data_IF_885322935587
#
_entry.id   IF_885322935587
#
_cell.length_a   1.000
_cell.length_b   1.000
_cell.length_c   1.000
_cell.angle_alpha   90.00
_cell.angle_beta   90.00
_cell.angle_gamma   90.00
#
_symmetry.space_group_name_H-M   'P 1'
#
loop_
_entity.id
_entity.type
_entity.pdbx_description
1 polymer ?
#
# COMPACT_ATOMS: atom_id res chain seq x y z
N UNK A 1 12.90 -1.95 18.09
CA UNK A 1 13.52 -3.13 16.61
C UNK A 1 12.93 -2.40 15.45
N UNK A 2 13.72 -2.69 14.66
CA UNK A 2 13.25 -1.91 13.10
C UNK A 2 12.20 -3.40 12.56
N UNK A 3 11.61 -2.95 11.99
CA UNK A 3 10.70 -4.30 10.90
C UNK A 3 11.38 -4.21 9.88
N UNK A 4 11.72 -3.27 9.52
CA UNK A 4 12.59 -4.13 7.87
C UNK A 4 13.90 -4.89 8.55
N UNK A 5 13.93 -6.42 7.77
CA UNK A 5 14.62 -7.18 7.91
C UNK A 5 15.66 -6.63 6.63
N UNK A 6 17.13 -6.90 7.22
CA UNK A 6 18.16 -6.70 6.17
C UNK A 6 17.84 -8.11 4.81
N UNK A 7 18.73 -7.37 3.54
CA UNK A 7 18.05 -7.72 2.40
C UNK A 7 18.82 -9.32 2.59
N UNK A 8 19.61 -10.09 3.09
CA UNK A 8 19.98 -11.39 3.26
C UNK A 8 18.82 -12.15 4.01
N UNK A 9 17.97 -11.60 4.61
CA UNK A 9 16.68 -12.55 5.34
C UNK A 9 15.40 -12.88 4.43
N UNK A 10 15.48 -11.95 3.31
CA UNK A 10 14.64 -11.74 2.79
C UNK A 10 14.27 -13.99 1.61
N UNK A 11 13.06 -13.87 1.39
CA UNK A 11 13.34 -15.08 0.53
C UNK A 11 13.99 -15.00 -0.76
N UNK A 12 13.76 -16.40 -1.58
CA UNK A 12 14.92 -16.32 -2.64
C UNK A 12 14.00 -15.34 -3.68
N UNK A 13 12.80 -15.54 -3.83
CA UNK A 13 11.84 -15.01 -4.85
C UNK A 13 11.50 -13.27 -4.15
N UNK A 14 11.75 -12.78 -2.86
CA UNK A 14 11.93 -11.31 -2.63
C UNK A 14 13.20 -11.06 -3.19
N UNK A 15 14.25 -11.52 -3.08
CA UNK A 15 15.37 -10.96 -4.09
C UNK A 15 15.50 -11.04 -5.02
N UNK A 16 15.20 -11.98 -5.70
CA UNK A 16 14.54 -11.87 -7.37
C UNK A 16 13.79 -10.63 -7.40
N UNK A 17 12.93 -10.31 -6.72
CA UNK A 17 12.04 -9.69 -6.94
C UNK A 17 12.57 -7.87 -7.11
N UNK A 18 13.61 -7.80 -6.20
CA UNK A 18 14.30 -6.39 -5.66
C UNK A 18 15.22 -6.12 -6.45
N UNK A 19 15.90 -7.57 -6.84
CA UNK A 19 17.13 -7.28 -8.41
C UNK A 19 16.29 -7.54 -9.85
N UNK A 20 14.95 -7.34 -9.93
CA UNK A 20 14.70 -7.39 -11.26
C UNK A 20 15.63 -6.07 -11.94
N UNK A 21 15.51 -6.79 -13.48
CA UNK A 21 16.42 -5.15 -14.01
C UNK A 21 14.82 -4.37 -14.53
N UNK A 22 15.63 -2.97 -15.18
CA UNK A 22 14.91 -1.76 -15.64
C UNK A 22 14.76 -1.30 -17.12
N UNK A 23 14.64 -2.65 -17.91
CA UNK A 23 14.69 -2.65 -19.29
C UNK A 23 13.09 -2.76 -19.33
N UNK A 24 11.96 -2.90 -18.94
CA UNK A 24 10.72 -2.49 -18.91
C UNK A 24 10.03 -2.50 -17.52
N UNK A 25 8.42 -2.14 -17.37
CA UNK A 25 8.29 -1.65 -16.20
C UNK A 25 7.81 -3.63 -15.96
N UNK A 26 7.48 -3.54 -14.58
CA UNK A 26 7.86 -4.38 -13.78
C UNK A 26 6.64 -4.70 -12.57
N UNK A 27 5.61 -5.68 -12.37
CA UNK A 27 4.47 -5.96 -11.47
C UNK A 27 5.50 -6.85 -10.25
N UNK A 28 4.71 -6.37 -9.18
CA UNK A 28 5.32 -7.91 -7.77
C UNK A 28 3.78 -8.00 -7.16
N UNK A 29 3.47 -9.31 -7.66
CA UNK A 29 2.49 -9.35 -7.17
C UNK A 29 1.83 -10.41 -6.12
N UNK A 30 0.77 -10.36 -5.17
CA UNK A 30 1.24 -11.28 -4.37
C UNK A 30 -0.03 -11.22 -3.51
N UNK A 31 -0.51 -12.18 -2.45
CA UNK A 31 -1.45 -11.80 -1.17
C UNK A 31 -1.32 -10.45 -0.41
N UNK A 32 -1.70 -10.41 0.91
CA UNK A 32 -1.89 -10.49 2.41
C UNK A 32 -0.41 -10.98 2.98
N UNK A 33 0.55 -10.05 3.82
CA UNK A 33 1.47 -10.46 4.15
C UNK A 33 2.36 -11.10 3.25
N UNK A 34 2.78 -11.19 1.64
CA UNK A 34 3.49 -11.58 1.35
C UNK A 34 5.03 -10.90 0.90
N UNK A 35 4.80 -9.78 1.81
CA UNK A 35 6.33 -9.25 1.69
C UNK A 35 6.35 -7.86 0.97
N UNK A 36 5.47 -7.65 -0.11
CA UNK A 36 5.22 -6.29 -1.21
C UNK A 36 6.07 -5.37 -0.95
N UNK A 37 5.58 -4.94 0.12
CA UNK A 37 6.02 -2.96 0.97
C UNK A 37 7.71 -3.47 1.00
N UNK A 38 8.08 -4.28 1.79
CA UNK A 38 9.18 -4.99 2.17
C UNK A 38 9.96 -4.60 0.73
N UNK A 39 9.82 -5.80 -0.09
CA UNK A 39 10.11 -6.05 -1.56
C UNK A 39 10.71 -4.61 -2.13
N UNK A 40 9.81 -3.94 -1.96
CA UNK A 40 9.64 -2.78 -2.53
C UNK A 40 10.28 -1.50 -2.01
N UNK A 41 10.67 -1.40 -0.92
CA UNK A 41 11.58 -0.86 -0.03
C UNK A 41 13.46 -0.78 -0.59
N UNK A 42 13.69 -2.42 -0.35
CA UNK A 42 14.70 -3.22 -0.74
C UNK A 42 15.15 -2.86 -1.96
N UNK A 43 14.03 -2.36 -2.81
CA UNK A 43 14.14 -2.10 -4.39
C UNK A 43 14.24 -0.54 -4.75
N UNK A 44 13.71 0.52 -3.90
CA UNK A 44 13.83 1.64 -3.87
C UNK A 44 15.19 1.97 -3.43
N UNK A 45 15.58 1.61 -2.42
CA UNK A 45 17.53 1.34 -1.89
C UNK A 45 18.61 1.10 -3.23
N UNK A 46 17.84 0.47 -3.40
CA UNK A 46 18.86 -0.68 -5.17
C UNK A 46 18.63 0.34 -6.15
N UNK A 47 17.96 1.08 -6.09
CA UNK A 47 17.35 1.98 -7.31
C UNK A 47 18.09 3.35 -6.84
N UNK A 48 17.73 3.90 -5.92
CA UNK A 48 18.18 4.86 -5.65
C UNK A 48 19.98 5.11 -5.49
N UNK A 49 20.90 4.01 -4.93
CA UNK A 49 21.67 3.67 -5.34
C UNK A 49 22.30 3.57 -6.70
N UNK A 50 21.64 3.21 -7.77
CA UNK A 50 21.73 3.28 -9.04
C UNK A 50 22.00 4.67 -9.62
N UNK A 51 20.50 5.56 -9.21
CA UNK A 51 20.55 6.82 -9.91
C UNK A 51 21.57 7.93 -9.32
N UNK A 52 22.36 7.37 -8.40
CA UNK A 52 23.86 8.14 -7.82
C UNK A 52 23.47 8.91 -6.68
N UNK A 53 22.48 8.15 -5.89
CA UNK A 53 21.32 9.03 -4.71
C UNK A 53 20.95 10.45 -5.06
N UNK A 54 20.28 10.47 -6.18
CA UNK A 54 19.55 11.35 -6.81
C UNK A 54 18.25 11.16 -6.35
N UNK A 55 17.56 11.88 -4.98
CA UNK A 55 16.25 12.17 -4.49
C UNK A 55 15.15 12.83 -5.81
N UNK A 56 15.77 13.12 -6.89
CA UNK A 56 14.86 13.99 -7.97
C UNK A 56 14.90 12.96 -8.91
N UNK A 57 15.64 12.20 -9.14
CA UNK A 57 15.64 10.94 -9.90
C UNK A 57 14.37 9.69 -9.93
N UNK A 58 14.02 9.44 -8.60
CA UNK A 58 13.44 8.22 -8.48
C UNK A 58 12.24 9.10 -6.70
N UNK A 59 11.03 7.94 -7.08
CA UNK A 59 9.93 8.47 -6.16
C UNK A 59 8.70 6.89 -6.16
N UNK A 60 8.65 6.87 -4.58
CA UNK A 60 8.00 5.82 -3.99
C UNK A 60 6.70 6.56 -3.79
N UNK A 61 5.49 6.26 -4.64
CA UNK A 61 4.28 6.10 -4.33
C UNK A 61 3.77 5.83 -3.31
N UNK A 62 2.38 6.35 -2.19
CA UNK A 62 2.02 5.47 -1.49
C UNK A 62 0.73 5.97 -1.26
N UNK A 63 -0.43 4.73 -1.00
CA UNK A 63 -2.25 5.23 -0.81
C UNK A 63 -2.36 6.33 0.65
N UNK A 64 -1.95 5.97 1.12
CA UNK A 64 -2.15 7.02 2.40
C UNK A 64 -1.04 7.21 3.19
N UNK A 65 -1.20 8.16 4.37
CA UNK A 65 -0.18 9.42 4.72
C UNK A 65 0.44 8.38 5.98
N UNK A 66 -0.65 7.19 6.54
CA UNK A 66 -0.24 5.99 7.55
C UNK A 66 0.89 5.46 7.27
N UNK A 67 0.81 4.52 5.86
CA UNK A 67 1.37 3.89 5.26
C UNK A 67 2.74 4.62 5.14
N UNK A 68 2.71 5.77 4.85
CA UNK A 68 3.66 6.82 4.25
C UNK A 68 4.95 6.88 6.41
N UNK A 69 4.13 6.92 7.31
CA UNK A 69 4.72 7.37 8.30
C UNK A 69 5.23 5.93 8.50
N UNK A 70 4.64 4.86 8.52
CA UNK A 70 4.99 3.11 8.30
C UNK A 70 6.29 3.06 7.65
N UNK A 71 6.39 3.41 6.63
CA UNK A 71 7.50 3.06 5.58
C UNK A 71 9.23 4.21 6.02
N UNK A 72 8.02 4.82 6.85
CA UNK A 72 9.57 6.15 7.28
C UNK A 72 10.47 5.29 8.04
N UNK A 73 10.08 4.81 9.14
CA UNK A 73 10.91 3.98 9.60
C UNK A 73 11.61 3.18 9.49
N UNK A 74 11.47 2.35 7.95
CA UNK A 74 12.70 1.28 7.81
C UNK A 74 13.24 2.36 6.44
N UNK A 75 13.15 3.54 5.98
CA UNK A 75 14.00 4.41 5.01
C UNK A 75 15.30 4.99 5.71
N UNK A 76 15.32 4.98 7.01
CA UNK A 76 16.08 5.43 7.92
C UNK A 76 16.98 4.47 7.78
N UNK A 77 16.86 3.35 8.17
CA UNK A 77 17.77 1.92 8.35
C UNK A 77 18.54 2.03 6.44
N UNK A 78 17.53 2.29 5.82
CA UNK A 78 18.33 1.66 4.41
C UNK A 78 18.84 3.25 3.85
N UNK A 79 19.11 4.55 4.60
CA UNK A 79 19.97 5.37 4.39
C UNK A 79 19.30 5.96 2.55
N UNK A 80 17.57 6.26 2.72
CA UNK A 80 16.83 6.73 1.26
C UNK A 80 16.05 7.94 2.35
N UNK A 81 16.00 9.34 1.50
CA UNK A 81 15.65 10.47 1.89
C UNK A 81 14.13 9.82 2.13
N UNK A 82 13.78 10.57 2.97
CA UNK A 82 12.23 10.98 2.69
C UNK A 82 11.32 11.61 2.33
N UNK A 83 12.19 12.64 1.09
CA UNK A 83 11.26 13.18 0.05
C UNK A 83 11.40 12.27 -0.82
N UNK A 84 11.95 11.04 -0.98
CA UNK A 84 11.80 9.90 -2.13
C UNK A 84 10.43 9.33 -2.22
N UNK A 85 9.20 9.52 -0.88
CA UNK A 85 8.04 8.61 -0.55
C UNK A 85 7.27 9.95 -0.16
N UNK A 86 6.06 9.76 -0.99
CA UNK A 86 5.21 10.68 -1.09
C UNK A 86 3.76 10.07 -1.70
N UNK A 87 2.55 10.38 -1.31
CA UNK A 87 1.05 9.96 -1.26
C UNK A 87 1.39 10.63 -2.92
N UNK A 88 0.66 9.79 -3.88
CA UNK A 88 0.39 10.07 -5.17
C UNK A 88 -0.31 11.56 -5.05
N UNK A 89 -1.70 11.78 -4.93
CA UNK A 89 -2.62 12.92 -4.52
C UNK A 89 -1.57 13.99 -4.38
N UNK A 90 -0.82 14.02 -2.97
CA UNK A 90 0.17 15.07 -2.52
C UNK A 90 1.24 15.33 -3.40
N UNK A 91 2.08 14.47 -4.13
CA UNK A 91 2.82 15.02 -5.56
C UNK A 91 1.62 15.35 -6.56
N UNK A 92 0.41 15.28 -6.91
CA UNK A 92 -0.23 15.83 -8.12
C UNK A 92 -1.13 17.34 -7.68
N UNK A 93 -0.71 17.37 -6.04
CA UNK A 93 -0.86 18.76 -6.20
C UNK A 93 -0.31 19.68 -5.78
N UNK A 94 1.11 19.13 -5.45
CA UNK A 94 2.63 19.83 -5.23
C UNK A 94 2.73 20.35 -7.07
N UNK A 95 3.23 19.25 -7.87
CA UNK A 95 2.97 19.70 -9.32
C UNK A 95 2.23 20.51 -9.60
N UNK A 96 0.69 20.46 -9.88
CA UNK A 96 -0.27 21.66 -9.79
C UNK A 96 -0.14 22.96 -9.16
N UNK A 97 0.27 22.71 -8.12
CA UNK A 97 0.28 24.36 -7.86
C UNK A 97 1.72 25.02 -8.21
N UNK A 98 3.28 24.64 -8.53
CA UNK A 98 3.75 24.45 -9.23
C UNK A 98 4.46 24.95 -10.46
N UNK A 99 3.27 24.40 -11.62
CA UNK A 99 3.65 24.53 -12.80
C UNK A 99 2.52 24.40 -13.26
N UNK A 100 1.15 24.36 -12.60
CA UNK A 100 -0.40 25.05 -13.40
C UNK A 100 -0.79 26.07 -13.29
N UNK A 101 -0.91 25.76 -11.67
CA UNK A 101 -1.96 26.91 -11.12
C UNK A 101 -1.39 27.23 -9.66
N UNK A 102 -1.28 28.44 -9.12
CA UNK A 102 -0.52 28.29 -7.57
C UNK A 102 -2.15 28.09 -6.59
N UNK A 103 -3.32 27.80 -6.97
CA UNK A 103 -4.41 28.01 -6.15
C UNK A 103 -5.12 26.46 -7.13
N UNK A 104 -4.83 25.38 -5.43
CA UNK A 104 -6.26 24.41 -6.10
C UNK A 104 -7.53 24.22 -6.46
N UNK A 105 -7.98 24.17 -7.97
CA UNK A 105 -9.42 23.67 -7.67
C UNK A 105 -10.21 22.96 -6.83
N UNK A 106 -11.01 23.51 -6.15
CA UNK A 106 -11.79 22.56 -5.09
C UNK A 106 -13.40 21.71 -5.38
N UNK A 107 -14.06 21.29 -4.81
CA UNK A 107 -14.79 20.78 -5.07
C UNK A 107 -16.07 21.51 -4.35
N UNK A 108 -17.65 21.01 -4.36
CA UNK A 108 -18.47 21.77 -3.40
C UNK A 108 -18.32 22.07 -2.28
N UNK A 109 -17.52 21.04 -1.58
CA UNK A 109 -17.64 21.38 0.08
C UNK A 109 -16.41 21.78 0.39
N UNK A 110 -15.60 22.51 -0.49
CA UNK A 110 -14.33 23.52 -0.42
C UNK A 110 -13.07 22.89 -0.22
N UNK A 111 -13.28 21.04 -0.39
CA UNK A 111 -11.92 20.81 0.01
C UNK A 111 -11.40 20.43 -1.70
N UNK A 112 -10.05 20.08 -1.87
CA UNK A 112 -9.57 20.00 -3.45
C UNK A 112 -10.03 18.50 -4.06
N UNK A 113 -10.44 19.44 -5.04
CA UNK A 113 -10.73 18.33 -6.18
C UNK A 113 -9.97 17.78 -6.94
N UNK A 114 -9.33 16.23 -6.36
CA UNK A 114 -8.13 15.53 -6.31
C UNK A 114 -8.30 15.00 -7.88
N UNK A 115 -9.63 14.68 -8.61
CA UNK A 115 -9.92 14.32 -10.07
C UNK A 115 -9.58 15.36 -10.96
N UNK A 116 -10.04 16.18 -10.98
CA UNK A 116 -9.87 17.93 -11.66
C UNK A 116 -7.96 17.69 -11.48
N UNK A 117 -7.89 17.77 -10.30
CA UNK A 117 -6.03 18.04 -10.07
C UNK A 117 -5.08 16.95 -10.94
N UNK A 118 -5.72 15.71 -10.92
CA UNK A 118 -5.06 14.56 -11.56
C UNK A 118 -5.21 14.87 -12.90
N UNK A 119 -6.36 15.18 -14.00
CA UNK A 119 -6.50 15.27 -14.80
C UNK A 119 -5.89 16.63 -15.60
N UNK A 120 -5.43 17.53 -14.73
CA UNK A 120 -5.09 19.00 -14.76
C UNK A 120 -3.74 18.21 -15.47
N UNK A 121 -3.05 17.96 -14.13
CA UNK A 121 -1.47 17.34 -14.32
C UNK A 121 -1.51 16.38 -15.78
N UNK A 122 -2.19 15.28 -15.76
CA UNK A 122 -1.95 14.40 -16.89
C UNK A 122 -2.50 15.29 -18.53
N UNK A 123 -2.98 16.33 -18.94
CA UNK A 123 -2.91 17.53 -19.57
C UNK A 123 -2.17 18.36 -19.57
N UNK A 124 -1.36 18.19 -18.73
CA UNK A 124 0.11 19.28 -19.08
C UNK A 124 1.45 18.45 -18.71
N UNK A 125 1.57 16.90 -18.67
CA UNK A 125 2.15 15.94 -19.25
C UNK A 125 2.09 16.45 -20.75
N UNK A 126 1.13 15.41 -20.97
CA UNK A 126 0.74 15.64 -22.47
C UNK A 126 0.84 16.71 -23.65
N UNK A 127 0.82 17.49 -22.90
CA UNK A 127 0.79 18.99 -23.52
C UNK A 127 2.10 19.36 -23.81
N UNK A 128 3.19 18.93 -22.71
CA UNK A 128 4.52 19.21 -22.99
C UNK A 128 5.01 20.38 -22.38
N UNK A 129 3.36 21.00 -21.22
CA UNK A 129 4.13 22.14 -20.37
C UNK A 129 4.84 21.35 -18.73
N UNK A 130 4.94 20.06 -18.57
CA UNK A 130 5.81 19.91 -17.77
C UNK A 130 6.42 18.55 -18.64
N UNK A 131 8.07 18.89 -18.48
CA UNK A 131 8.86 17.92 -19.02
C UNK A 131 9.11 16.71 -18.71
N UNK A 132 8.64 15.70 -19.35
CA UNK A 132 8.36 14.04 -19.15
C UNK A 132 9.87 13.28 -19.91
N UNK A 133 10.29 12.14 -19.17
CA UNK A 133 9.81 12.35 -17.93
C UNK A 133 10.10 12.79 -16.42
N UNK A 134 9.26 12.61 -15.74
CA UNK A 134 10.04 13.75 -14.11
C UNK A 134 11.11 12.57 -13.94
N UNK A 135 10.70 11.20 -13.71
CA UNK A 135 11.72 10.00 -12.82
C UNK A 135 12.06 9.30 -13.52
N UNK A 136 13.49 8.90 -13.54
CA UNK A 136 14.42 7.44 -14.11
C UNK A 136 13.01 6.69 -13.42
N UNK A 137 13.00 6.27 -12.20
CA UNK A 137 12.18 5.31 -11.57
C UNK A 137 10.93 6.05 -10.58
N UNK A 138 10.22 5.14 -10.57
CA UNK A 138 8.82 5.15 -9.91
C UNK A 138 8.52 3.41 -9.23
N UNK A 139 8.40 3.87 -8.06
CA UNK A 139 7.81 2.46 -7.61
C UNK A 139 5.99 3.12 -6.93
N UNK A 140 5.46 2.12 -6.86
CA UNK A 140 3.68 2.32 -6.21
C UNK A 140 3.71 1.00 -5.61
N UNK A 141 3.28 1.52 -4.67
CA UNK A 141 2.52 0.42 -3.53
C UNK A 141 0.96 0.44 -3.70
N UNK A 142 0.44 -1.14 -3.37
CA UNK A 142 -0.84 -0.79 -4.16
C UNK A 142 -1.47 -0.38 -4.67
N UNK A 143 -0.93 -0.51 -6.38
CA UNK A 143 -1.46 -0.25 -7.30
C UNK A 143 -2.86 -0.44 -8.17
N UNK A 144 -3.23 -1.48 -6.99
CA UNK A 144 -5.13 -1.33 -7.48
C UNK A 144 -5.83 -0.20 -7.20
N UNK A 145 -5.06 0.50 -6.11
CA UNK A 145 -5.91 1.70 -5.36
C UNK A 145 -6.46 2.61 -6.84
N UNK A 146 -4.99 3.18 -7.47
CA UNK A 146 -5.05 3.23 -8.56
C UNK A 146 -5.90 3.66 -9.56
N UNK A 147 -6.70 4.81 -10.00
CA UNK A 147 -6.95 4.78 -11.04
C UNK A 147 -6.87 5.05 -12.56
N UNK A 148 -7.35 4.76 -13.66
CA UNK A 148 -6.79 5.05 -14.83
C UNK A 148 -6.03 6.17 -15.09
N UNK A 149 -6.44 7.27 -14.39
CA UNK A 149 -5.75 8.86 -14.78
C UNK A 149 -4.32 8.72 -14.03
N UNK A 150 -4.25 8.11 -13.21
CA UNK A 150 -3.44 8.12 -12.58
C UNK A 150 -2.18 7.16 -12.96
N UNK A 151 -2.49 5.62 -13.58
CA UNK A 151 -2.04 5.06 -14.42
C UNK A 151 -0.55 6.19 -15.71
N UNK A 152 -1.60 6.53 -16.50
CA UNK A 152 -1.39 7.80 -17.24
C UNK A 152 -0.64 8.82 -16.91
N UNK A 153 -0.80 8.83 -15.66
CA UNK A 153 0.35 10.07 -15.45
C UNK A 153 1.64 9.02 -15.13
N UNK A 154 1.36 7.94 -14.33
CA UNK A 154 2.58 7.55 -13.99
C UNK A 154 3.65 7.00 -14.86
N UNK A 155 2.88 6.48 -16.23
CA UNK A 155 3.77 6.32 -17.36
C UNK A 155 4.03 7.63 -18.34
N UNK A 156 3.81 8.60 -17.97
CA UNK A 156 4.35 9.68 -18.52
C UNK A 156 5.74 10.51 -17.60
N UNK A 157 5.35 10.47 -16.37
CA UNK A 157 6.09 10.46 -15.20
C UNK A 157 7.31 9.93 -14.88
N UNK A 158 7.48 8.75 -15.19
CA UNK A 158 8.51 7.77 -15.12
C UNK A 158 9.08 6.68 -16.17
N UNK A 159 10.12 7.05 -16.96
CA UNK A 159 10.98 5.65 -17.59
C UNK A 159 10.80 4.25 -17.17
N UNK A 160 10.98 4.06 -15.58
CA UNK A 160 11.24 2.58 -15.04
C UNK A 160 9.52 2.91 -13.80
N UNK A 161 8.72 1.82 -13.89
CA UNK A 161 7.79 1.63 -13.31
C UNK A 161 7.62 0.17 -12.94
N UNK A 162 8.07 0.01 -11.53
CA UNK A 162 7.55 -1.17 -10.66
C UNK A 162 6.35 -1.00 -9.49
N UNK A 163 5.66 -1.71 -9.91
CA UNK A 163 4.38 -1.23 -9.26
C UNK A 163 4.18 -2.91 -8.55
N UNK A 164 3.88 -2.36 -7.27
CA UNK A 164 3.28 -3.44 -6.17
C UNK A 164 1.37 -3.91 -6.15
N UNK A 165 1.18 -5.07 -6.12
CA UNK A 165 -0.44 -4.74 -6.26
C UNK A 165 -0.83 -6.64 -5.88
N UNK A 166 -2.28 -6.38 -5.34
CA UNK A 166 -2.74 -7.35 -4.87
C UNK A 166 -4.36 -7.28 -5.21
N UNK A 167 -4.19 -8.19 -6.39
CA UNK A 167 -5.46 -8.68 -7.30
C UNK A 167 -6.84 -9.04 -6.35
N UNK A 168 -6.66 -9.62 -5.10
CA UNK A 168 -7.38 -9.83 -4.08
C UNK A 168 -7.75 -8.93 -3.71
N UNK A 169 -7.22 -7.96 -2.85
CA UNK A 169 -7.97 -6.53 -2.46
C UNK A 169 -8.28 -5.34 -3.07
N UNK A 170 -9.22 -5.78 -3.95
CA UNK A 170 -9.97 -4.37 -4.48
C UNK A 170 -11.09 -4.27 -3.52
N UNK A 171 -10.91 -2.85 -2.59
CA UNK A 171 -11.57 -2.34 -1.64
C UNK A 171 -12.46 -1.18 -2.04
N UNK A 172 -12.91 -1.14 -3.29
CA UNK A 172 -13.43 0.34 -4.17
C UNK A 172 -13.83 -0.52 -5.42
N UNK A 173 -15.39 -0.71 -5.21
CA UNK A 173 -16.28 -0.94 -6.65
C UNK A 173 -15.55 0.09 -7.74
N UNK A 174 -15.51 -0.40 -9.18
CA UNK A 174 -14.83 0.73 -10.50
C UNK A 174 -13.22 0.71 -10.53
N UNK A 175 -12.52 0.31 -9.43
CA UNK A 175 -11.11 0.21 -9.79
C UNK A 175 -10.70 -0.92 -10.52
N UNK A 176 -9.52 -0.78 -11.32
CA UNK A 176 -8.83 -1.59 -12.83
C UNK A 176 -8.98 -2.94 -11.86
N UNK A 177 -9.09 -3.91 -12.82
CA UNK A 177 -8.50 -5.43 -12.00
C UNK A 177 -6.83 -5.56 -12.68
N UNK A 178 -6.28 -6.70 -12.17
CA UNK A 178 -5.01 -6.74 -12.18
C UNK A 178 -4.38 -7.50 -13.32
N UNK A 179 -5.63 -7.57 -14.29
CA UNK A 179 -5.24 -8.13 -15.80
C UNK A 179 -4.97 -6.48 -16.25
N UNK A 180 -5.88 -5.44 -16.60
CA UNK A 180 -6.39 -4.37 -17.23
C UNK A 180 -4.84 -3.44 -16.66
N UNK A 181 -4.78 -3.64 -15.59
CA UNK A 181 -3.17 -2.45 -14.98
C UNK A 181 -2.45 -3.33 -15.51
N UNK A 182 -2.07 -4.80 -15.44
CA UNK A 182 -0.95 -5.43 -16.20
C UNK A 182 -0.80 -5.12 -17.98
N UNK A 183 -2.07 -4.82 -18.36
CA UNK A 183 -2.17 -4.38 -19.83
C UNK A 183 -2.24 -2.96 -19.80
N UNK A 184 -2.21 -2.04 -19.29
CA UNK A 184 -1.98 -0.46 -19.31
C UNK A 184 -0.23 -0.24 -19.25
N UNK A 185 -0.02 -1.12 -18.07
CA UNK A 185 1.56 -1.02 -18.15
C UNK A 185 2.32 -1.49 -18.75
N UNK A 186 1.50 -2.24 -19.94
CA UNK A 186 2.34 -2.90 -21.07
C UNK A 186 2.97 -4.13 -20.56
N UNK A 187 2.96 -4.31 -19.37
CA UNK A 187 3.30 -6.42 -18.65
C UNK A 187 3.26 -7.03 -19.56
N UNK A 188 4.36 -8.05 -19.88
CA UNK A 188 3.94 -8.85 -19.65
C UNK A 188 4.10 -10.02 -18.53
N UNK A 189 4.01 -11.29 -18.52
CA UNK A 189 4.19 -12.09 -17.67
C UNK A 189 5.68 -12.41 -17.07
N UNK A 190 6.30 -12.15 -18.27
CA UNK A 190 8.27 -12.25 -17.65
C UNK A 190 8.47 -10.95 -16.64
N UNK A 191 7.64 -10.03 -16.66
CA UNK A 191 7.92 -8.72 -15.84
C UNK A 191 7.30 -9.04 -15.14
N UNK A 192 6.37 -9.46 -14.42
CA UNK A 192 5.54 -10.04 -13.11
C UNK A 192 6.25 -11.21 -12.41
N UNK A 193 6.64 -10.87 -11.21
CA UNK A 193 6.85 -11.71 -9.75
C UNK A 193 5.78 -12.10 -8.87
N UNK A 194 5.67 -13.56 -8.73
CA UNK A 194 4.67 -13.86 -8.07
C UNK A 194 5.16 -13.88 -6.42
N UNK A 195 4.77 -12.98 -5.18
CA UNK A 195 5.30 -13.43 -3.82
C UNK A 195 4.17 -14.47 -3.21
N UNK A 196 4.63 -15.20 -2.27
CA UNK A 196 4.07 -16.56 -1.42
C UNK A 196 3.67 -15.52 -0.32
N UNK A 197 2.49 -15.61 -0.35
CA UNK A 197 2.20 -14.63 1.31
C UNK A 197 2.71 -15.53 2.77
N UNK A 198 3.77 -14.65 3.31
CA UNK A 198 4.23 -15.55 4.77
C UNK A 198 3.66 -15.14 6.30
N UNK A 199 2.73 -14.03 6.23
CA UNK A 199 2.55 -13.40 7.41
C UNK A 199 1.18 -13.39 8.32
N UNK A 200 0.54 -13.88 7.83
CA UNK A 200 -0.66 -14.47 8.55
C UNK A 200 -0.91 -16.21 9.07
N UNK A 201 -1.16 -16.04 10.08
CA UNK A 201 -1.82 -17.11 11.01
C UNK A 201 -2.69 -18.04 10.37
N UNK A 202 -2.80 -19.42 9.58
CA UNK A 202 -3.29 -20.10 9.22
C UNK A 202 -4.58 -20.06 9.26
N UNK A 203 -5.02 -20.59 10.59
CA UNK A 203 -6.63 -20.27 11.25
C UNK A 203 -7.43 -18.68 10.64
N UNK A 204 -6.35 -17.34 10.68
CA UNK A 204 -6.80 -16.64 10.45
C UNK A 204 -7.07 -16.42 8.69
N UNK A 205 -6.26 -16.84 8.12
CA UNK A 205 -5.95 -17.44 6.81
C UNK A 205 -7.26 -18.05 6.50
N UNK A 206 -7.76 -18.99 7.28
CA UNK A 206 -9.35 -19.90 6.95
C UNK A 206 -10.01 -18.99 7.02
N UNK A 207 -10.21 -18.00 7.93
CA UNK A 207 -11.00 -17.28 8.23
C UNK A 207 -11.56 -16.29 7.19
N UNK A 208 -10.48 -15.70 7.31
CA UNK A 208 -10.45 -14.82 5.77
C UNK A 208 -10.99 -15.56 4.52
N UNK A 209 -10.70 -16.68 4.33
CA UNK A 209 -11.16 -17.07 2.58
C UNK A 209 -12.80 -17.37 3.22
N UNK A 210 -13.62 -17.53 3.75
CA UNK A 210 -14.85 -17.72 4.24
C UNK A 210 -15.59 -16.08 3.77
N UNK A 211 -14.28 -15.16 3.55
CA UNK A 211 -15.60 -14.22 3.03
C UNK A 211 -15.06 -13.78 1.46
N UNK A 212 -14.40 -14.76 1.07
CA UNK A 212 -14.62 -14.68 -0.55
C UNK A 212 -15.91 -15.57 -1.00
N UNK A 213 -16.34 -14.82 -1.93
CA UNK A 213 -17.56 -15.60 -2.70
C UNK A 213 -17.93 -16.86 -3.72
N UNK A 214 -16.49 -17.03 -3.52
CA UNK A 214 -16.87 -18.48 -4.31
C UNK A 214 -15.86 -19.89 -3.85
N UNK A 215 -16.13 -21.24 -4.18
CA UNK A 215 -14.98 -21.92 -3.12
C UNK A 215 -13.65 -22.11 -4.65
N UNK A 216 -14.06 -21.74 -5.98
CA UNK A 216 -12.66 -21.51 -6.44
C UNK A 216 -11.45 -20.36 -5.92
N UNK A 217 -11.63 -19.65 -5.89
CA UNK A 217 -10.99 -18.14 -5.16
C UNK A 217 -10.75 -18.81 -3.94
N UNK A 218 -11.78 -18.97 -2.70
CA UNK A 218 -11.36 -19.68 -1.47
C UNK A 218 -9.94 -20.46 -1.58
N UNK A 219 -10.04 -21.32 -2.83
CA UNK A 219 -8.72 -22.59 -2.60
C UNK A 219 -7.58 -22.02 -3.41
N UNK A 220 -8.08 -21.17 -4.49
CA UNK A 220 -6.47 -20.28 -5.01
C UNK A 220 -5.80 -19.85 -3.85
N UNK A 221 -7.06 -18.72 -2.79
CA UNK A 221 -6.26 -17.77 -1.85
C UNK A 221 -5.49 -18.68 -0.65
N UNK A 222 -5.88 -20.14 -0.16
CA UNK A 222 -5.41 -21.28 0.81
C UNK A 222 -4.27 -21.59 0.02
N UNK A 223 -4.30 -21.72 -1.11
CA UNK A 223 -3.11 -22.25 -1.64
C UNK A 223 -2.18 -21.42 -1.97
N UNK A 224 -1.64 -20.18 -1.93
CA UNK A 224 -1.15 -19.39 -2.23
C UNK A 224 -0.51 -18.79 -0.97
N UNK A 225 -1.17 -18.90 0.07
CA UNK A 225 -0.45 -18.95 1.71
C UNK A 225 0.32 -19.96 1.92
N UNK A 226 1.53 -19.69 2.11
CA UNK A 226 2.62 -20.88 3.03
C UNK A 226 2.10 -20.77 4.25
N UNK A 227 2.38 -22.05 4.31
CA UNK A 227 2.40 -22.29 6.41
C UNK A 227 3.41 -21.99 6.79
N UNK A 228 3.39 -20.59 7.45
CA UNK A 228 4.68 -20.48 8.15
C UNK A 228 4.27 -21.31 9.53
N UNK A 229 5.16 -21.49 10.10
CA UNK A 229 5.40 -22.10 11.76
C UNK A 229 5.18 -20.90 12.55
N UNK A 230 3.66 -20.54 12.10
CA UNK A 230 3.35 -19.72 13.62
C UNK A 230 2.46 -20.51 14.36
N UNK A 231 2.26 -19.49 15.77
CA UNK A 231 1.44 -19.72 16.41
C UNK A 231 -0.19 -20.31 15.74
N UNK A 232 -1.05 -21.38 16.63
CA UNK A 232 -2.22 -22.01 16.20
C UNK A 232 -3.38 -21.27 16.56
N UNK A 233 -2.97 -20.11 16.97
CA UNK A 233 -4.46 -19.59 18.21
C UNK A 233 -5.26 -19.28 17.44
N UNK A 234 -6.18 -19.37 17.68
CA UNK A 234 -7.73 -19.37 16.47
C UNK A 234 -8.26 -18.05 16.49
N UNK A 235 -8.43 -17.54 15.62
CA UNK A 235 -9.45 -16.17 15.57
C UNK A 235 -10.84 -16.38 16.61
N UNK A 236 -11.02 -15.33 17.05
CA UNK A 236 -12.13 -15.31 18.15
C UNK A 236 -12.97 -14.64 16.85
N UNK A 237 -14.27 -14.84 16.81
CA UNK A 237 -15.61 -14.25 16.09
C UNK A 237 -16.75 -14.04 17.68
N UNK A 238 -16.73 -12.66 17.67
CA UNK A 238 -17.56 -12.48 18.92
C UNK A 238 -19.15 -11.55 18.00
N UNK A 239 -20.32 -11.76 17.99
CA UNK A 239 -21.57 -10.94 17.81
C UNK A 239 -22.02 -10.66 18.53
N UNK A 240 -22.01 -9.53 18.75
CA UNK A 240 -22.31 -8.30 19.69
C UNK A 240 -24.33 -8.20 19.69
N UNK A 241 -24.90 -8.12 20.32
CA UNK A 241 -26.29 -7.76 20.89
C UNK A 241 -26.79 -6.44 20.49
N UNK A 242 -26.10 -5.67 20.55
CA UNK A 242 -26.31 -3.71 20.30
C UNK A 242 -24.89 -3.72 20.22
N UNK A 243 -25.18 -2.23 19.95
CA UNK A 243 -23.73 -1.49 20.12
C UNK A 243 -22.94 -0.88 21.44
N UNK A 244 -23.57 -0.91 22.89
CA UNK A 244 -23.82 -1.09 24.18
C UNK A 244 -22.47 -2.18 24.20
N UNK A 245 -23.03 -3.28 24.16
CA UNK A 245 -22.14 -4.65 23.94
C UNK A 245 -21.03 -4.77 23.74
N UNK A 246 -21.09 -4.43 22.06
CA UNK A 246 -20.16 -4.34 21.27
C UNK A 246 -18.83 -3.51 21.31
N UNK A 247 -19.20 -2.21 22.49
CA UNK A 247 -18.56 -1.62 23.17
C UNK A 247 -17.47 -2.12 23.98
N UNK A 248 -18.89 -2.45 25.01
CA UNK A 248 -17.77 -2.75 26.10
C UNK A 248 -17.04 -4.31 25.90
N UNK A 249 -17.59 -5.29 25.53
CA UNK A 249 -16.35 -6.33 25.24
C UNK A 249 -15.41 -5.54 24.62
N UNK A 250 -15.78 -5.00 23.27
CA UNK A 250 -13.88 -4.41 22.68
C UNK A 250 -13.39 -3.55 24.00
N UNK A 251 -13.73 -3.01 25.09
CA UNK A 251 -13.18 -1.86 25.90
C UNK A 251 -11.81 -3.15 26.84
N UNK A 252 -13.16 -4.39 27.26
CA UNK A 252 -12.55 -5.32 27.85
C UNK A 252 -11.35 -6.24 27.23
N UNK A 253 -11.80 -6.45 26.21
CA UNK A 253 -10.53 -7.46 25.62
C UNK A 253 -9.36 -6.39 25.30
N UNK A 254 -9.26 -4.88 25.14
CA UNK A 254 -8.23 -4.68 24.88
C UNK A 254 -7.56 -4.37 26.08
N UNK A 255 -8.65 -3.99 27.15
CA UNK A 255 -7.61 -3.99 28.50
C UNK A 255 -6.53 -5.49 28.59
N UNK A 256 -7.51 -6.41 28.67
CA UNK A 256 -7.07 -7.67 29.00
C UNK A 256 -5.42 -7.38 27.81
N UNK A 257 -5.80 -7.61 26.62
CA UNK A 257 -4.37 -7.51 25.92
C UNK A 257 -3.30 -6.57 26.17
N UNK A 258 -3.56 -5.26 26.34
CA UNK A 258 -3.03 -4.05 27.32
C UNK A 258 -1.86 -5.13 28.67
N UNK A 259 -2.98 -5.55 29.55
CA UNK A 259 -2.59 -5.86 30.60
C UNK A 259 -1.50 -7.26 30.59
N UNK A 260 -1.68 -7.96 29.11
CA UNK A 260 -0.24 -9.12 28.90
C UNK A 260 1.06 -8.55 28.51
N UNK A 261 1.01 -7.14 27.96
CA UNK A 261 2.08 -6.51 27.26
C UNK A 261 2.15 -6.51 25.48
N UNK A 262 0.81 -7.12 25.20
CA UNK A 262 0.39 -6.86 24.11
C UNK A 262 0.72 -5.51 23.31
N UNK A 263 0.92 -5.55 21.86
CA UNK A 263 0.49 -4.13 21.15
C UNK A 263 -1.01 -4.76 20.81
N UNK A 264 -1.96 -3.88 20.73
CA UNK A 264 -3.21 -3.72 20.23
C UNK A 264 -3.52 -2.78 19.08
N UNK A 265 -4.07 -3.60 18.06
CA UNK A 265 -4.68 -2.42 16.74
C UNK A 265 -6.05 -2.71 17.00
N UNK A 266 -7.17 -1.82 16.67
CA UNK A 266 -8.24 -1.83 16.46
C UNK A 266 -8.82 -1.26 15.10
N UNK A 267 -9.41 -1.97 14.02
CA UNK A 267 -9.63 -1.35 13.05
C UNK A 267 -11.19 -1.24 12.05
N UNK A 268 -11.58 -0.19 12.11
CA UNK A 268 -12.83 0.49 11.70
C UNK A 268 -13.12 0.35 9.99
N UNK A 269 -13.97 0.62 9.78
CA UNK A 269 -14.56 0.39 8.10
C UNK A 269 -14.83 1.83 7.89
N UNK A 270 -15.06 2.54 8.69
CA UNK A 270 -15.50 3.86 8.94
C UNK A 270 -14.91 5.04 9.98
N UNK A 271 -13.90 5.84 9.17
CA UNK A 271 -13.37 7.09 10.19
C UNK A 271 -13.89 7.67 11.12
N UNK A 272 -15.63 7.81 11.08
CA UNK A 272 -15.92 8.59 12.38
C UNK A 272 -16.39 7.38 13.38
N UNK A 273 -16.41 5.79 13.01
CA UNK A 273 -16.21 5.00 14.39
C UNK A 273 -14.75 5.09 14.94
N UNK A 274 -14.02 5.06 14.20
CA UNK A 274 -12.25 5.30 14.87
C UNK A 274 -12.46 6.78 15.94
N UNK A 275 -13.05 7.78 15.53
CA UNK A 275 -13.39 8.91 16.61
C UNK A 275 -14.05 8.71 17.52
N UNK A 276 -15.14 7.86 17.37
CA UNK A 276 -16.14 7.36 18.56
C UNK A 276 -15.61 6.38 19.60
N UNK A 277 -14.77 5.46 18.95
CA UNK A 277 -14.48 4.37 19.83
C UNK A 277 -12.87 4.89 20.29
N UNK A 278 -11.99 5.72 19.96
CA UNK A 278 -11.55 6.31 20.27
C UNK A 278 -11.73 7.19 22.09
N UNK A 279 -12.68 8.29 21.98
CA UNK A 279 -13.09 8.93 22.61
C UNK A 279 -13.74 7.94 23.38
N UNK A 280 -14.21 6.42 23.53
CA UNK A 280 -14.69 5.85 24.84
C UNK A 280 -13.42 5.20 24.97
N UNK A 281 -12.17 4.71 24.66
CA UNK A 281 -11.01 3.92 25.26
C UNK A 281 -10.45 4.94 25.88
N UNK A 282 -10.61 6.14 25.82
CA UNK A 282 -9.94 7.52 26.44
C UNK A 282 -10.80 7.02 27.94
N UNK A 283 -12.02 7.26 27.80
CA UNK A 283 -12.89 7.17 28.86
C UNK A 283 -12.54 5.95 29.92
N UNK A 284 -12.14 5.46 29.40
CA UNK A 284 -12.05 3.56 30.03
C UNK A 284 -10.74 3.57 30.61
N UNK A 285 -9.71 4.98 30.60
CA UNK A 285 -8.11 4.76 30.49
C UNK A 285 -7.59 4.42 30.21
N UNK A 286 -7.96 3.86 28.44
CA UNK A 286 -6.66 3.39 27.59
C UNK A 286 -6.59 4.54 26.96
N UNK A 287 -4.84 4.52 26.81
CA UNK A 287 -3.88 6.06 26.06
C UNK A 287 -3.88 5.14 24.19
N UNK A 288 -4.48 5.97 23.56
CA UNK A 288 -4.89 5.97 22.27
C UNK A 288 -4.11 6.32 21.24
#
# INVERSE_FOLDING_TARGET
>A
MSWLVPFSSLTPSQQDAVQMDTRAHKAIVGGPGAGKTLVLLHRLNLLFQRCGKNPASIRLFVYTNSLKQFIRGGCDVLDVPDDCIVTFDKWCAETYRSSINSRLPKGDDGVPDFDRIRADVLRALEGGKLRAPIFDYVLVDEAQDLDVVAIEILKRAGRHITACMDGKQQLYDGRMSEQELVTRLGLSRHNAVLLAAFRCNPMVTELAAQFLPDGSRRREFLQQTANAEMDLSRPLLYVADNFSDERARLIEMVKLRLSYGDSVAVIFPQQRQVHGFAKGFAEAGIEV
#
